data_IF_561828026970
#
_entry.id   IF_561828026970
#
_cell.length_a   1.000
_cell.length_b   1.000
_cell.length_c   1.000
_cell.angle_alpha   90.00
_cell.angle_beta   90.00
_cell.angle_gamma   90.00
#
_symmetry.space_group_name_H-M   'P 1'
#
loop_
_entity.id
_entity.type
_entity.pdbx_description
1 polymer ?
#
# COMPACT_ATOMS: atom_id res chain seq x y z
N UNK A 1 -26.11 23.54 -8.00
CA UNK A 1 -24.76 23.31 -8.53
C UNK A 1 -24.23 22.06 -8.42
N UNK A 2 -23.84 21.84 -9.99
CA UNK A 2 -22.91 20.43 -10.00
C UNK A 2 -21.63 20.31 -9.18
N UNK A 3 -21.66 19.04 -8.02
CA UNK A 3 -19.93 19.00 -8.23
C UNK A 3 -19.41 18.26 -8.80
N UNK A 4 -18.08 18.61 -8.86
CA UNK A 4 -17.38 17.11 -9.75
C UNK A 4 -18.06 15.82 -9.36
N UNK A 5 -18.56 15.39 -10.67
CA UNK A 5 -18.97 14.09 -10.94
C UNK A 5 -17.86 13.14 -10.60
N UNK A 6 -17.91 11.99 -10.65
CA UNK A 6 -17.41 10.71 -11.01
C UNK A 6 -16.44 10.61 -12.63
N UNK A 7 -17.27 11.29 -13.38
CA UNK A 7 -16.70 11.26 -14.92
C UNK A 7 -15.75 12.51 -14.82
N UNK A 8 -15.53 13.23 -14.53
CA UNK A 8 -15.32 14.53 -14.35
C UNK A 8 -13.95 13.84 -13.67
N UNK A 9 -13.53 13.37 -12.38
CA UNK A 9 -12.55 12.77 -11.70
C UNK A 9 -12.16 11.86 -12.30
N UNK A 10 -12.43 11.04 -13.32
CA UNK A 10 -12.48 9.88 -14.35
C UNK A 10 -11.18 10.75 -15.22
N UNK A 11 -11.66 11.48 -15.62
CA UNK A 11 -11.10 12.32 -16.88
C UNK A 11 -9.62 13.05 -16.23
N UNK A 12 -9.57 13.66 -15.34
CA UNK A 12 -8.33 14.16 -14.11
C UNK A 12 -7.73 13.09 -14.00
N UNK A 13 -8.17 12.22 -13.72
CA UNK A 13 -7.50 10.99 -13.51
C UNK A 13 -6.63 10.52 -14.48
N UNK A 14 -7.06 10.25 -15.90
CA UNK A 14 -6.64 10.14 -16.85
C UNK A 14 -5.34 11.18 -17.72
N UNK A 15 -5.81 11.99 -17.14
CA UNK A 15 -4.44 13.12 -17.76
C UNK A 15 -3.45 13.06 -16.38
N UNK A 16 -3.25 12.64 -15.11
CA UNK A 16 -2.54 13.03 -14.75
C UNK A 16 -1.64 11.16 -14.80
N UNK A 17 -2.26 10.46 -15.38
CA UNK A 17 -1.81 9.07 -15.99
C UNK A 17 -0.97 9.40 -17.12
N UNK A 18 -1.68 10.28 -17.77
CA UNK A 18 -0.42 11.16 -19.20
C UNK A 18 0.76 11.05 -18.59
N UNK A 19 0.82 11.95 -17.97
CA UNK A 19 1.97 12.79 -17.19
C UNK A 19 2.60 12.09 -16.84
N UNK A 20 2.16 11.08 -15.48
CA UNK A 20 3.03 10.26 -14.40
C UNK A 20 3.34 8.66 -15.15
N UNK A 21 2.03 8.38 -15.74
CA UNK A 21 2.14 6.89 -16.47
C UNK A 21 1.33 6.43 -15.16
N UNK A 22 0.82 5.20 -16.01
CA UNK A 22 0.19 4.45 -15.46
C UNK A 22 1.28 3.43 -14.32
N UNK A 23 2.14 3.29 -14.31
CA UNK A 23 3.18 2.81 -13.02
C UNK A 23 3.41 3.72 -12.42
N UNK A 24 3.60 4.61 -12.57
CA UNK A 24 3.77 5.73 -11.03
C UNK A 24 2.87 5.78 -9.97
N UNK A 25 1.70 5.81 -10.11
CA UNK A 25 0.48 5.76 -8.84
C UNK A 25 0.53 4.37 -8.19
N UNK A 26 0.73 3.31 -9.06
CA UNK A 26 1.09 2.51 -7.69
C UNK A 26 1.80 2.26 -6.99
N UNK A 27 3.57 2.40 -7.72
CA UNK A 27 4.62 3.04 -7.10
C UNK A 27 4.45 3.33 -5.60
N UNK A 28 4.17 4.83 -6.04
CA UNK A 28 3.48 6.04 -5.22
C UNK A 28 2.48 5.17 -4.01
N UNK A 29 1.59 4.59 -4.68
CA UNK A 29 0.62 4.37 -3.48
C UNK A 29 1.17 3.01 -2.57
N UNK A 30 2.04 2.07 -3.36
CA UNK A 30 2.71 0.87 -2.41
C UNK A 30 3.95 1.67 -1.17
N UNK A 31 4.45 2.41 -1.59
CA UNK A 31 5.09 3.78 -0.96
C UNK A 31 4.94 4.36 0.41
N UNK A 32 3.51 4.72 0.37
CA UNK A 32 3.10 5.55 1.12
C UNK A 32 1.90 4.46 1.67
N UNK A 33 1.13 3.67 0.76
CA UNK A 33 0.96 2.70 2.05
C UNK A 33 1.80 1.74 3.27
N UNK A 34 3.28 1.47 2.51
CA UNK A 34 3.68 0.69 4.05
C UNK A 34 4.34 2.11 4.95
N UNK A 35 4.47 3.22 4.09
CA UNK A 35 4.92 4.08 5.37
C UNK A 35 3.44 4.49 6.13
N UNK A 36 2.44 4.26 6.03
CA UNK A 36 0.81 4.54 6.70
C UNK A 36 1.24 3.20 7.34
N UNK A 37 1.15 1.93 7.03
CA UNK A 37 0.92 0.97 8.30
C UNK A 37 2.06 0.85 8.75
N UNK A 38 3.52 1.31 8.80
CA UNK A 38 4.14 1.41 9.83
C UNK A 38 4.44 2.46 10.96
N UNK A 39 3.80 3.75 10.43
CA UNK A 39 3.21 4.53 11.19
C UNK A 39 2.46 4.48 12.04
N UNK A 40 0.73 3.77 11.51
CA UNK A 40 -0.11 3.27 12.13
C UNK A 40 0.30 2.11 13.56
N UNK A 41 1.64 1.18 13.15
CA UNK A 41 2.03 -0.24 13.75
C UNK A 41 2.67 1.31 15.33
N UNK A 42 3.90 1.65 14.89
CA UNK A 42 4.55 2.61 15.65
C UNK A 42 3.34 3.09 16.68
N UNK A 43 2.29 3.59 16.24
CA UNK A 43 1.25 4.69 16.88
C UNK A 43 0.39 3.77 17.89
N UNK A 44 0.52 2.20 17.41
CA UNK A 44 -0.26 1.23 17.90
C UNK A 44 -0.10 0.70 19.12
N UNK A 45 0.94 1.11 18.77
CA UNK A 45 1.96 -0.52 19.99
C UNK A 45 2.99 0.58 20.59
N UNK A 46 2.92 0.38 21.62
CA UNK A 46 3.53 1.64 22.54
C UNK A 46 4.69 0.42 23.23
N UNK A 47 4.63 -1.10 22.67
CA UNK A 47 5.71 -1.68 23.83
C UNK A 47 5.78 -3.46 23.14
N UNK A 48 6.28 -3.13 21.74
CA UNK A 48 6.58 -4.94 21.53
C UNK A 48 7.85 -4.61 20.08
N UNK A 49 9.06 -4.94 20.40
CA UNK A 49 10.25 -4.74 19.66
C UNK A 49 9.92 -6.60 19.25
N UNK A 50 9.19 -6.14 18.09
CA UNK A 50 9.19 -7.39 17.09
C UNK A 50 10.39 -7.71 16.41
N UNK A 51 11.21 -8.72 16.95
CA UNK A 51 12.17 -9.58 16.88
C UNK A 51 11.72 -10.87 16.14
N UNK A 52 10.74 -10.73 15.36
CA UNK A 52 10.32 -11.91 14.40
C UNK A 52 11.26 -12.04 13.44
N UNK A 53 12.40 -13.04 13.53
CA UNK A 53 12.64 -13.30 11.90
C UNK A 53 11.47 -13.89 11.18
N UNK A 54 11.81 -12.93 9.84
CA UNK A 54 11.01 -13.69 8.54
C UNK A 54 11.33 -15.15 8.07
N UNK A 55 10.09 -15.57 8.50
CA UNK A 55 9.97 -16.69 8.48
C UNK A 55 10.27 -17.70 7.28
N UNK A 56 11.41 -18.14 7.07
CA UNK A 56 11.55 -19.13 5.99
C UNK A 56 10.84 -20.59 5.99
N UNK A 57 10.06 -20.47 4.49
CA UNK A 57 8.79 -21.44 4.48
C UNK A 57 9.89 -22.46 3.64
N UNK A 58 11.09 -23.22 4.62
CA UNK A 58 11.70 -24.15 3.97
C UNK A 58 10.98 -25.49 4.60
N UNK A 59 10.18 -26.00 3.73
CA UNK A 59 10.10 -27.73 4.11
C UNK A 59 9.52 -28.18 5.06
N UNK A 60 8.88 -29.78 4.85
CA UNK A 60 9.09 -31.11 5.40
C UNK A 60 8.24 -30.71 6.76
N UNK A 61 6.90 -31.32 7.66
CA UNK A 61 6.36 -32.82 7.65
C UNK A 61 5.22 -32.97 7.58
N UNK A 62 4.34 -33.37 7.12
CA UNK A 62 3.00 -34.06 7.55
C UNK A 62 2.61 -35.26 7.01
N UNK A 63 3.10 -36.29 7.79
CA UNK A 63 2.45 -37.79 7.70
C UNK A 63 3.29 -37.97 9.00
N UNK A 64 2.37 -39.05 9.66
CA UNK A 64 1.22 -40.15 9.23
C UNK A 64 -0.33 -39.82 9.79
#
# INVERSE_FOLDING_TARGET
MFGIGMPELLVILVIILIIFGAGKLPEIGSALGRGIKNFKKATREPNEIDVTPTAEKTTEEKKP
#
